data_IF_599047367772
#
_entry.id   IF_599047367772
#
_cell.length_a   1.000
_cell.length_b   1.000
_cell.length_c   1.000
_cell.angle_alpha   90.00
_cell.angle_beta   90.00
_cell.angle_gamma   90.00
#
_symmetry.space_group_name_H-M   'P 1'
#
loop_
_entity.id
_entity.type
_entity.pdbx_description
1 polymer ?
2 non-polymer ?
3 non-polymer ?
4 water ?
#
# COMPACT_ATOMS: atom_id res chain seq x y z
N UNK A 13 16.19 21.55 7.17
CA UNK A 13 15.31 22.69 7.43
C UNK A 13 14.52 22.49 8.72
N UNK A 14 14.30 23.58 9.44
CA UNK A 14 13.56 23.49 10.67
C UNK A 14 12.08 23.25 10.38
N UNK A 15 11.60 23.71 9.23
CA UNK A 15 10.20 23.50 8.88
C UNK A 15 9.90 22.01 8.76
N UNK A 16 10.85 21.24 8.22
CA UNK A 16 10.68 19.79 8.14
C UNK A 16 10.54 19.16 9.51
N UNK A 17 11.42 19.54 10.45
CA UNK A 17 11.35 18.99 11.79
C UNK A 17 10.05 19.39 12.48
N UNK A 18 9.58 20.61 12.23
CA UNK A 18 8.30 21.04 12.79
C UNK A 18 7.15 20.19 12.25
N UNK A 19 7.14 19.95 10.93
CA UNK A 19 6.11 19.09 10.34
C UNK A 19 6.16 17.70 10.95
N UNK A 20 7.36 17.16 11.14
CA UNK A 20 7.49 15.84 11.75
C UNK A 20 6.97 15.85 13.19
N UNK A 21 7.26 16.91 13.95
CA UNK A 21 6.78 17.00 15.32
C UNK A 21 5.25 17.05 15.36
N UNK A 22 4.64 17.81 14.44
CA UNK A 22 3.19 17.82 14.35
C UNK A 22 2.65 16.41 14.09
N UNK A 23 3.27 15.70 13.14
CA UNK A 23 2.81 14.34 12.83
C UNK A 23 2.96 13.38 14.02
N UNK A 24 3.99 13.55 14.84
CA UNK A 24 4.13 12.66 16.01
C UNK A 24 3.09 12.99 17.07
N UNK A 25 2.83 14.28 17.31
CA UNK A 25 1.81 14.64 18.28
C UNK A 25 0.44 14.16 17.82
N UNK A 26 0.20 14.16 16.50
CA UNK A 26 -1.04 13.62 15.96
C UNK A 26 -1.10 12.10 16.11
N UNK A 27 0.05 11.44 16.15
CA UNK A 27 0.07 9.97 16.25
C UNK A 27 -0.03 9.43 17.68
N UNK A 28 0.36 10.21 18.71
CA UNK A 28 0.35 9.66 20.07
C UNK A 28 -1.02 9.23 20.60
N UNK A 29 -2.12 9.90 20.23
CA UNK A 29 -3.43 9.52 20.77
C UNK A 29 -4.08 8.30 20.11
N UNK A 30 -3.45 7.69 19.11
CA UNK A 30 -4.07 6.55 18.42
C UNK A 30 -4.17 5.33 19.32
N UNK A 31 -3.23 5.15 20.24
CA UNK A 31 -3.14 3.91 21.03
C UNK A 31 -4.48 3.52 21.64
N UNK A 32 -5.47 4.42 21.61
CA UNK A 32 -6.84 4.15 22.06
C UNK A 32 -7.77 3.75 20.92
N UNK A 33 -7.67 4.40 19.76
CA UNK A 33 -8.48 4.00 18.61
C UNK A 33 -7.98 2.69 18.01
N UNK A 34 -6.69 2.40 18.17
CA UNK A 34 -6.13 1.14 17.68
C UNK A 34 -6.76 -0.05 18.38
N UNK A 35 -7.08 0.09 19.67
CA UNK A 35 -7.77 -0.98 20.38
C UNK A 35 -9.15 -1.23 19.82
N UNK A 36 -9.90 -0.16 19.53
CA UNK A 36 -11.22 -0.30 18.92
C UNK A 36 -11.12 -0.98 17.56
N UNK A 37 -10.13 -0.59 16.75
CA UNK A 37 -9.93 -1.22 15.46
C UNK A 37 -9.64 -2.71 15.63
N UNK A 38 -8.81 -3.05 16.62
CA UNK A 38 -8.47 -4.45 16.83
C UNK A 38 -9.70 -5.25 17.23
N UNK A 39 -10.54 -4.67 18.09
CA UNK A 39 -11.78 -5.34 18.46
C UNK A 39 -12.73 -5.56 17.30
N UNK A 40 -12.97 -4.53 16.50
CA UNK A 40 -13.89 -4.69 15.37
C UNK A 40 -13.36 -5.72 14.37
N UNK A 41 -12.04 -5.69 14.13
CA UNK A 41 -11.46 -6.62 13.17
C UNK A 41 -11.52 -8.06 13.68
N UNK A 42 -11.18 -8.25 14.96
CA UNK A 42 -11.30 -9.57 15.56
C UNK A 42 -12.74 -10.09 15.43
N UNK A 43 -13.72 -9.23 15.72
CA UNK A 43 -15.11 -9.66 15.62
C UNK A 43 -15.45 -10.10 14.20
N UNK A 44 -15.09 -9.29 13.20
CA UNK A 44 -15.45 -9.63 11.83
C UNK A 44 -14.72 -10.88 11.38
N UNK A 45 -13.51 -11.13 11.90
CA UNK A 45 -12.82 -12.37 11.55
C UNK A 45 -13.51 -13.59 12.16
N UNK A 46 -13.87 -13.51 13.44
CA UNK A 46 -14.59 -14.64 14.03
C UNK A 46 -15.93 -14.86 13.36
N UNK A 47 -16.53 -13.81 12.80
CA UNK A 47 -17.77 -13.98 12.04
C UNK A 47 -17.51 -14.65 10.70
N UNK A 48 -16.54 -14.13 9.95
CA UNK A 48 -16.23 -14.67 8.63
C UNK A 48 -15.78 -16.13 8.70
N UNK A 49 -15.21 -16.58 9.84
CA UNK A 49 -14.83 -17.99 9.95
C UNK A 49 -16.05 -18.91 9.92
N UNK A 50 -17.20 -18.42 10.38
CA UNK A 50 -18.41 -19.22 10.40
C UNK A 50 -18.91 -19.54 8.99
N UNK A 51 -18.61 -18.68 8.01
CA UNK A 51 -19.00 -18.96 6.64
C UNK A 51 -18.21 -20.13 6.06
N UNK A 52 -18.86 -20.87 5.15
CA UNK A 52 -18.24 -22.04 4.55
C UNK A 52 -17.16 -21.68 3.54
N UNK A 53 -17.20 -20.48 2.98
CA UNK A 53 -16.25 -20.06 1.97
C UNK A 53 -15.00 -19.42 2.55
N UNK A 54 -15.12 -18.75 3.69
CA UNK A 54 -14.02 -18.02 4.31
C UNK A 54 -13.51 -18.68 5.59
N UNK A 55 -13.21 -19.98 5.56
CA UNK A 55 -12.79 -20.62 6.80
C UNK A 55 -11.36 -20.29 7.18
N UNK A 56 -10.51 -19.98 6.20
CA UNK A 56 -9.12 -19.66 6.46
C UNK A 56 -8.75 -18.19 6.35
N UNK A 57 -9.61 -17.31 6.83
CA UNK A 57 -9.39 -15.87 6.79
C UNK A 57 -8.66 -15.39 8.04
N UNK A 58 -7.88 -14.31 7.87
CA UNK A 58 -7.12 -13.74 8.98
C UNK A 58 -6.49 -12.43 8.57
N UNK A 59 -5.63 -11.89 9.46
CA UNK A 59 -4.93 -10.64 9.20
C UNK A 59 -3.53 -10.91 8.69
N UNK A 60 -3.03 -10.03 7.83
CA UNK A 60 -1.66 -10.25 7.40
C UNK A 60 -0.74 -10.22 8.60
N UNK A 61 0.15 -11.20 8.63
CA UNK A 61 1.13 -11.38 9.69
C UNK A 61 2.17 -10.26 9.59
N UNK A 62 1.69 -9.02 9.73
CA UNK A 62 2.53 -7.85 9.63
C UNK A 62 2.82 -7.23 10.99
N UNK A 63 2.45 -7.90 12.07
CA UNK A 63 2.68 -7.37 13.39
C UNK A 63 1.79 -6.20 13.75
N UNK A 64 0.79 -5.92 12.93
CA UNK A 64 -0.12 -4.81 13.16
C UNK A 64 -1.46 -5.16 12.57
N UNK A 65 -2.52 -4.82 13.33
CA UNK A 65 -3.87 -5.01 12.84
C UNK A 65 -4.13 -4.14 11.62
N UNK A 66 -3.37 -3.07 11.47
CA UNK A 66 -3.68 -2.01 10.51
C UNK A 66 -2.41 -1.39 9.93
N UNK A 67 -2.62 -0.61 8.88
CA UNK A 67 -1.62 0.28 8.30
C UNK A 67 -2.28 1.64 8.12
N UNK A 68 -1.52 2.64 7.66
CA UNK A 68 -2.05 3.97 7.38
C UNK A 68 -1.62 4.44 6.00
N UNK A 69 -2.56 4.48 5.06
CA UNK A 69 -2.22 4.96 3.72
C UNK A 69 -1.96 6.46 3.76
N UNK A 70 -2.72 7.19 4.58
CA UNK A 70 -2.59 8.64 4.73
C UNK A 70 -2.00 8.96 6.11
N UNK A 71 -0.89 9.70 6.11
CA UNK A 71 -0.25 10.10 7.36
C UNK A 71 -0.94 11.30 8.00
N UNK A 72 -1.63 12.14 7.20
CA UNK A 72 -2.36 13.31 7.67
C UNK A 72 -3.79 13.00 8.12
N UNK A 73 -4.20 11.74 8.06
CA UNK A 73 -5.52 11.30 8.50
C UNK A 73 -5.32 10.15 9.49
N UNK A 74 -5.03 10.47 10.75
CA UNK A 74 -4.88 9.39 11.76
C UNK A 74 -6.17 8.66 12.07
N UNK A 75 -7.28 9.07 11.44
CA UNK A 75 -8.59 8.49 11.64
C UNK A 75 -8.98 7.47 10.58
N UNK A 76 -8.19 7.33 9.51
CA UNK A 76 -8.46 6.41 8.42
C UNK A 76 -7.50 5.23 8.47
N UNK A 77 -7.97 4.10 8.97
CA UNK A 77 -7.18 2.88 9.03
C UNK A 77 -7.33 2.08 7.73
N UNK A 78 -6.42 1.11 7.54
CA UNK A 78 -6.40 0.27 6.36
C UNK A 78 -5.97 -1.11 6.82
N UNK A 79 -6.89 -2.07 6.74
CA UNK A 79 -6.62 -3.43 7.16
C UNK A 79 -6.74 -4.32 5.95
N UNK A 80 -6.05 -5.45 6.00
CA UNK A 80 -6.09 -6.37 4.89
C UNK A 80 -6.32 -7.77 5.45
N UNK A 81 -7.28 -8.50 4.87
CA UNK A 81 -7.62 -9.85 5.30
C UNK A 81 -7.12 -10.86 4.27
N UNK A 82 -6.17 -11.70 4.69
CA UNK A 82 -5.66 -12.78 3.85
C UNK A 82 -6.47 -14.05 4.00
N UNK A 83 -6.55 -14.82 2.91
CA UNK A 83 -7.31 -16.06 2.85
C UNK A 83 -6.43 -17.17 2.28
N UNK A 84 -5.98 -18.09 3.13
CA UNK A 84 -5.18 -19.24 2.69
C UNK A 84 -6.04 -20.20 1.87
N UNK A 85 -5.54 -20.56 0.69
CA UNK A 85 -6.34 -21.31 -0.28
C UNK A 85 -5.53 -22.50 -0.78
N UNK A 86 -6.19 -23.49 -1.40
CA UNK A 86 -5.46 -24.56 -2.08
C UNK A 86 -4.53 -24.00 -3.14
N UNK A 87 -3.64 -24.86 -3.63
CA UNK A 87 -2.62 -24.39 -4.56
C UNK A 87 -3.28 -23.64 -5.71
N UNK A 88 -2.79 -22.42 -5.92
CA UNK A 88 -3.35 -21.49 -6.90
C UNK A 88 -2.54 -21.58 -8.18
N UNK A 89 -3.22 -21.54 -9.32
CA UNK A 89 -2.60 -21.39 -10.63
C UNK A 89 -3.03 -20.06 -11.22
N UNK A 90 -2.12 -19.38 -11.91
CA UNK A 90 -2.34 -18.01 -12.38
C UNK A 90 -2.24 -17.90 -13.89
N UNK A 91 -3.13 -17.10 -14.50
CA UNK A 91 -3.04 -16.77 -15.92
C UNK A 91 -2.95 -15.27 -16.11
N UNK A 92 -2.03 -14.82 -16.95
CA UNK A 92 -1.80 -13.39 -17.12
C UNK A 92 -2.87 -12.79 -18.01
N UNK A 93 -3.26 -11.56 -17.72
CA UNK A 93 -4.29 -10.87 -18.49
C UNK A 93 -3.62 -9.80 -19.36
N UNK A 94 -3.70 -9.97 -20.68
CA UNK A 94 -3.33 -8.92 -21.65
C UNK A 94 -1.94 -8.35 -21.41
N UNK A 95 -1.01 -9.21 -20.98
CA UNK A 95 0.39 -8.80 -20.75
C UNK A 95 0.50 -7.59 -19.82
N UNK A 96 -0.39 -7.54 -18.82
CA UNK A 96 -0.39 -6.43 -17.88
C UNK A 96 0.71 -6.58 -16.84
N UNK A 97 1.29 -7.78 -16.73
CA UNK A 97 2.39 -8.09 -15.82
C UNK A 97 1.96 -8.13 -14.35
N UNK A 98 0.82 -7.52 -14.03
CA UNK A 98 0.36 -7.46 -12.65
C UNK A 98 -1.02 -8.05 -12.42
N UNK A 99 -1.87 -8.11 -13.44
CA UNK A 99 -3.24 -8.58 -13.29
C UNK A 99 -3.37 -10.00 -13.84
N UNK A 100 -4.08 -10.86 -13.10
CA UNK A 100 -4.17 -12.29 -13.41
C UNK A 100 -5.56 -12.85 -13.10
N UNK A 101 -5.97 -13.89 -13.85
CA UNK A 101 -7.09 -14.76 -13.49
C UNK A 101 -6.58 -15.92 -12.64
N UNK A 102 -7.37 -16.32 -11.64
CA UNK A 102 -6.99 -17.39 -10.71
C UNK A 102 -7.74 -18.68 -11.06
N UNK A 103 -7.02 -19.79 -11.16
CA UNK A 103 -7.58 -21.12 -11.26
C UNK A 103 -7.09 -21.97 -10.08
N UNK A 104 -7.75 -23.09 -9.84
CA UNK A 104 -7.34 -24.02 -8.79
C UNK A 104 -6.55 -25.21 -9.35
N UNK A 105 -5.52 -25.61 -8.60
CA UNK A 105 -4.71 -26.76 -8.97
C UNK A 105 -5.61 -27.95 -9.26
N UNK A 106 -6.51 -28.27 -8.34
CA UNK A 106 -7.54 -29.29 -8.50
C UNK A 106 -8.81 -28.79 -7.79
N UNK A 107 -9.84 -29.63 -7.71
CA UNK A 107 -11.11 -29.21 -7.09
C UNK A 107 -10.96 -28.74 -5.64
N UNK A 112 -13.49 -26.57 -1.51
CA UNK A 112 -14.01 -25.61 -0.51
C UNK A 112 -14.67 -24.39 -1.14
N UNK A 113 -13.85 -23.50 -1.71
CA UNK A 113 -14.22 -22.23 -2.36
C UNK A 113 -14.87 -22.43 -3.73
N UNK A 114 -15.22 -23.70 -3.99
CA UNK A 114 -15.86 -24.09 -5.23
C UNK A 114 -17.09 -23.27 -5.57
N UNK A 115 -17.79 -22.75 -4.55
CA UNK A 115 -18.99 -21.95 -4.78
C UNK A 115 -18.72 -20.70 -5.62
N UNK A 116 -17.54 -20.11 -5.49
CA UNK A 116 -17.21 -18.86 -6.19
C UNK A 116 -16.65 -19.06 -7.60
N UNK A 117 -16.64 -20.29 -8.12
CA UNK A 117 -16.09 -20.52 -9.46
C UNK A 117 -17.06 -20.10 -10.55
N UNK A 118 -16.50 -19.48 -11.59
CA UNK A 118 -17.23 -19.12 -12.80
C UNK A 118 -16.54 -19.82 -13.97
N UNK A 119 -16.65 -21.14 -14.02
CA UNK A 119 -15.94 -21.94 -14.99
C UNK A 119 -14.65 -22.51 -14.44
N UNK A 120 -13.54 -22.00 -14.97
CA UNK A 120 -12.22 -22.27 -14.44
C UNK A 120 -11.67 -21.09 -13.67
N UNK A 121 -12.31 -19.93 -13.79
CA UNK A 121 -11.86 -18.68 -13.19
C UNK A 121 -12.54 -18.50 -11.84
N UNK A 122 -11.77 -18.14 -10.83
CA UNK A 122 -12.32 -17.72 -9.55
C UNK A 122 -12.91 -16.30 -9.65
N UNK A 123 -14.21 -16.18 -9.45
CA UNK A 123 -14.87 -14.89 -9.67
C UNK A 123 -14.54 -13.91 -8.55
N UNK A 124 -13.92 -12.79 -8.90
CA UNK A 124 -13.68 -11.75 -7.91
C UNK A 124 -14.98 -11.08 -7.50
N UNK A 125 -15.88 -10.89 -8.47
CA UNK A 125 -17.14 -10.21 -8.20
C UNK A 125 -18.01 -11.02 -7.23
N UNK A 126 -18.14 -12.32 -7.48
CA UNK A 126 -18.96 -13.15 -6.59
C UNK A 126 -18.39 -13.19 -5.18
N UNK A 127 -17.08 -13.37 -5.06
CA UNK A 127 -16.48 -13.45 -3.74
C UNK A 127 -16.64 -12.13 -3.00
N UNK A 128 -16.47 -11.00 -3.70
CA UNK A 128 -16.66 -9.70 -3.06
C UNK A 128 -18.11 -9.50 -2.63
N UNK A 129 -19.07 -10.01 -3.41
CA UNK A 129 -20.47 -9.87 -3.02
C UNK A 129 -20.76 -10.64 -1.74
N UNK A 130 -20.32 -11.91 -1.66
CA UNK A 130 -20.54 -12.65 -0.41
C UNK A 130 -19.80 -12.00 0.75
N UNK A 131 -18.57 -11.54 0.51
CA UNK A 131 -17.81 -10.82 1.53
C UNK A 131 -18.62 -9.65 2.08
N UNK A 132 -19.09 -8.76 1.20
CA UNK A 132 -19.86 -7.59 1.61
C UNK A 132 -21.16 -7.97 2.31
N UNK A 133 -21.84 -9.01 1.84
CA UNK A 133 -23.08 -9.44 2.49
C UNK A 133 -22.80 -9.87 3.92
N UNK A 134 -21.78 -10.70 4.12
CA UNK A 134 -21.44 -11.15 5.46
C UNK A 134 -21.11 -9.94 6.34
N UNK A 135 -20.36 -8.98 5.79
CA UNK A 135 -20.09 -7.74 6.52
C UNK A 135 -21.39 -7.04 6.93
N UNK A 136 -22.17 -6.54 5.95
CA UNK A 136 -23.46 -5.91 6.26
C UNK A 136 -24.21 -6.59 7.40
N UNK A 137 -24.40 -7.92 7.32
CA UNK A 137 -25.23 -8.56 8.34
C UNK A 137 -24.53 -8.59 9.70
N UNK A 138 -23.20 -8.79 9.73
CA UNK A 138 -22.54 -8.84 11.02
C UNK A 138 -22.28 -7.46 11.61
N UNK A 139 -22.28 -6.39 10.80
CA UNK A 139 -22.15 -5.03 11.32
C UNK A 139 -23.48 -4.44 11.75
N UNK A 140 -24.61 -4.95 11.25
CA UNK A 140 -25.89 -4.55 11.84
C UNK A 140 -25.97 -4.93 13.33
N UNK A 141 -25.22 -5.95 13.77
CA UNK A 141 -25.20 -6.36 15.17
C UNK A 141 -24.34 -5.46 16.06
N UNK A 142 -23.31 -4.84 15.51
CA UNK A 142 -22.36 -4.04 16.28
C UNK A 142 -23.02 -2.74 16.73
N UNK A 143 -22.21 -1.84 17.30
CA UNK A 143 -22.71 -0.56 17.79
C UNK A 143 -21.83 0.53 17.22
N UNK A 144 -22.48 1.56 16.66
CA UNK A 144 -21.83 2.67 15.98
C UNK A 144 -20.86 2.16 14.90
N UNK A 145 -21.41 1.36 13.96
CA UNK A 145 -20.59 0.75 12.90
C UNK A 145 -21.43 0.64 11.62
N UNK A 146 -21.18 1.56 10.68
CA UNK A 146 -21.92 1.67 9.42
C UNK A 146 -21.07 1.29 8.21
N UNK A 147 -21.63 0.51 7.29
CA UNK A 147 -20.97 0.19 6.02
C UNK A 147 -21.37 1.24 4.99
N UNK A 148 -20.40 1.70 4.20
CA UNK A 148 -20.62 2.74 3.20
C UNK A 148 -20.22 2.21 1.83
N UNK A 149 -20.66 2.90 0.78
CA UNK A 149 -20.41 2.44 -0.58
C UNK A 149 -19.13 3.10 -1.11
N UNK A 150 -18.05 2.32 -1.16
CA UNK A 150 -16.80 2.70 -1.81
C UNK A 150 -16.42 1.64 -2.85
N UNK A 151 -17.30 1.37 -3.81
CA UNK A 151 -17.00 0.44 -4.89
C UNK A 151 -16.34 1.11 -6.08
N UNK A 152 -16.33 2.44 -6.12
CA UNK A 152 -15.55 3.21 -7.08
C UNK A 152 -14.06 2.90 -7.03
N UNK A 153 -13.57 2.16 -6.02
CA UNK A 153 -12.15 1.80 -5.94
C UNK A 153 -11.80 0.55 -6.75
N UNK A 154 -12.76 -0.06 -7.45
CA UNK A 154 -12.51 -1.23 -8.29
C UNK A 154 -12.22 -2.50 -7.53
N UNK A 155 -13.06 -2.82 -6.54
CA UNK A 155 -12.97 -4.04 -5.75
C UNK A 155 -12.04 -4.02 -4.53
N UNK A 156 -11.01 -3.17 -4.54
CA UNK A 156 -10.08 -3.03 -3.41
C UNK A 156 -9.85 -1.57 -3.05
N UNK A 157 -10.15 -1.12 -1.82
CA UNK A 157 -10.64 -1.98 -0.75
C UNK A 157 -12.06 -2.46 -0.99
N UNK A 158 -12.31 -3.68 -0.53
CA UNK A 158 -13.65 -4.26 -0.64
C UNK A 158 -14.67 -3.42 0.11
N UNK A 159 -14.46 -3.23 1.41
CA UNK A 159 -15.41 -2.49 2.24
C UNK A 159 -14.73 -1.30 2.91
N UNK A 160 -15.57 -0.41 3.43
CA UNK A 160 -15.14 0.80 4.14
C UNK A 160 -16.08 0.96 5.35
N UNK A 161 -15.64 0.46 6.50
CA UNK A 161 -16.39 0.51 7.74
C UNK A 161 -16.24 1.87 8.44
N UNK A 162 -17.30 2.28 9.16
CA UNK A 162 -17.38 3.59 9.81
C UNK A 162 -17.85 3.44 11.26
N UNK A 163 -17.03 3.91 12.21
CA UNK A 163 -17.34 3.84 13.64
C UNK A 163 -17.35 5.24 14.24
N UNK A 164 -18.41 5.54 15.01
CA UNK A 164 -18.59 6.83 15.71
C UNK A 164 -18.50 8.04 14.78
N UNK A 165 -18.63 7.84 13.47
CA UNK A 165 -18.52 8.88 12.45
C UNK A 165 -17.15 9.56 12.44
N UNK A 166 -16.19 9.07 13.23
CA UNK A 166 -14.84 9.61 13.23
C UNK A 166 -13.75 8.58 12.90
N UNK A 167 -14.07 7.29 12.82
CA UNK A 167 -13.11 6.24 12.50
C UNK A 167 -13.53 5.58 11.18
N UNK A 168 -12.66 5.67 10.17
CA UNK A 168 -12.89 5.04 8.86
C UNK A 168 -11.82 3.97 8.61
N UNK A 169 -12.25 2.75 8.32
CA UNK A 169 -11.34 1.63 8.09
C UNK A 169 -11.66 0.93 6.77
N UNK A 170 -10.71 0.96 5.83
CA UNK A 170 -10.89 0.26 4.56
C UNK A 170 -10.36 -1.17 4.71
N UNK A 171 -11.17 -2.13 4.29
CA UNK A 171 -10.85 -3.55 4.39
C UNK A 171 -10.70 -4.11 2.99
N UNK A 172 -9.54 -4.67 2.71
CA UNK A 172 -9.21 -5.24 1.41
C UNK A 172 -9.02 -6.73 1.60
N UNK A 173 -9.63 -7.51 0.73
CA UNK A 173 -9.46 -8.95 0.77
C UNK A 173 -8.31 -9.36 -0.14
N UNK A 174 -7.53 -10.35 0.31
CA UNK A 174 -6.34 -10.81 -0.38
C UNK A 174 -6.19 -12.32 -0.29
N UNK A 175 -5.90 -12.96 -1.42
CA UNK A 175 -5.58 -14.38 -1.49
C UNK A 175 -4.09 -14.58 -1.28
N UNK A 176 -3.73 -15.55 -0.44
CA UNK A 176 -2.34 -15.84 -0.13
C UNK A 176 -1.88 -17.01 -0.99
N UNK A 177 -0.76 -16.85 -1.69
CA UNK A 177 -0.15 -17.92 -2.45
C UNK A 177 1.23 -18.20 -1.87
N UNK A 178 1.47 -19.44 -1.44
CA UNK A 178 2.78 -19.84 -0.98
C UNK A 178 3.63 -20.41 -2.11
N UNK A 179 3.20 -20.23 -3.35
CA UNK A 179 4.00 -20.59 -4.51
C UNK A 179 5.14 -19.60 -4.69
N UNK A 180 5.97 -19.85 -5.69
CA UNK A 180 7.02 -18.90 -6.02
C UNK A 180 6.42 -17.68 -6.67
N UNK A 181 7.09 -16.54 -6.50
CA UNK A 181 6.57 -15.29 -7.05
C UNK A 181 6.47 -15.38 -8.56
N UNK A 182 5.47 -14.74 -9.17
CA UNK A 182 5.30 -14.83 -10.61
C UNK A 182 6.51 -14.31 -11.36
N UNK A 183 6.58 -14.67 -12.62
CA UNK A 183 7.76 -14.35 -13.41
C UNK A 183 7.94 -12.85 -13.55
N UNK A 184 6.84 -12.08 -13.54
CA UNK A 184 7.00 -10.63 -13.69
C UNK A 184 7.80 -10.03 -12.55
N UNK A 185 7.96 -10.74 -11.45
CA UNK A 185 8.70 -10.22 -10.32
C UNK A 185 10.15 -10.65 -10.35
N UNK A 186 10.62 -11.18 -11.47
CA UNK A 186 11.95 -11.75 -11.47
C UNK A 186 13.02 -10.66 -11.41
N UNK A 187 12.77 -9.54 -12.07
CA UNK A 187 13.77 -8.49 -12.04
C UNK A 187 13.40 -7.35 -11.13
N UNK A 188 12.44 -7.57 -10.22
CA UNK A 188 12.07 -6.58 -9.25
C UNK A 188 12.79 -6.79 -7.93
N UNK A 189 12.46 -5.95 -6.97
CA UNK A 189 13.03 -6.06 -5.63
C UNK A 189 14.56 -6.04 -5.68
N UNK A 190 15.09 -5.01 -6.35
CA UNK A 190 16.53 -4.85 -6.58
C UNK A 190 17.19 -4.32 -5.32
N UNK A 191 17.20 -5.14 -4.27
CA UNK A 191 17.77 -4.68 -3.01
C UNK A 191 19.15 -5.26 -2.78
N UNK A 192 19.79 -5.82 -3.80
CA UNK A 192 21.02 -6.57 -3.61
C UNK A 192 22.17 -5.68 -3.12
N UNK A 193 22.32 -4.46 -3.63
CA UNK A 193 23.43 -3.65 -3.15
C UNK A 193 23.05 -2.80 -1.95
N UNK A 194 21.81 -2.91 -1.51
CA UNK A 194 21.29 -2.17 -0.38
C UNK A 194 21.02 -3.09 0.81
N UNK A 195 20.16 -4.11 0.66
CA UNK A 195 19.80 -5.01 1.76
C UNK A 195 20.40 -6.40 1.63
N UNK A 196 21.20 -6.64 0.60
CA UNK A 196 21.98 -7.84 0.32
C UNK A 196 21.17 -8.84 -0.45
N UNK A 197 21.86 -9.72 -1.16
CA UNK A 197 21.17 -10.71 -1.97
C UNK A 197 20.60 -11.82 -1.11
N UNK A 198 21.21 -12.10 0.05
CA UNK A 198 20.61 -13.06 0.96
C UNK A 198 19.23 -12.62 1.40
N UNK A 199 19.09 -11.35 1.76
CA UNK A 199 17.79 -10.86 2.19
C UNK A 199 16.79 -10.93 1.06
N UNK A 200 17.22 -10.62 -0.16
CA UNK A 200 16.30 -10.71 -1.30
C UNK A 200 15.82 -12.15 -1.52
N UNK A 201 16.72 -13.12 -1.42
CA UNK A 201 16.31 -14.52 -1.54
C UNK A 201 15.34 -14.89 -0.42
N UNK A 202 15.64 -14.50 0.81
CA UNK A 202 14.77 -14.83 1.94
C UNK A 202 13.38 -14.23 1.76
N UNK A 203 13.31 -12.96 1.35
CA UNK A 203 12.03 -12.29 1.15
C UNK A 203 11.22 -12.95 0.04
N UNK A 204 11.87 -13.30 -1.08
CA UNK A 204 11.17 -13.95 -2.18
C UNK A 204 10.74 -15.38 -1.86
N UNK A 205 11.26 -15.98 -0.79
CA UNK A 205 10.71 -17.26 -0.33
C UNK A 205 9.37 -17.13 0.39
N UNK A 206 9.01 -15.92 0.81
CA UNK A 206 7.74 -15.67 1.49
C UNK A 206 6.58 -15.70 0.48
N UNK A 207 5.35 -15.90 0.94
CA UNK A 207 4.21 -15.93 0.00
C UNK A 207 3.95 -14.54 -0.57
N UNK A 208 3.09 -14.50 -1.59
CA UNK A 208 2.63 -13.26 -2.20
C UNK A 208 1.10 -13.20 -2.15
N UNK A 209 0.51 -12.04 -2.44
CA UNK A 209 -0.93 -11.93 -2.26
C UNK A 209 -1.59 -11.40 -3.52
N UNK A 210 -2.89 -11.72 -3.66
CA UNK A 210 -3.69 -11.33 -4.82
C UNK A 210 -4.96 -10.62 -4.37
N UNK A 211 -5.16 -9.39 -4.81
CA UNK A 211 -6.33 -8.59 -4.42
C UNK A 211 -7.25 -8.39 -5.61
N UNK A 212 -8.56 -8.44 -5.45
CA UNK A 212 -9.47 -8.23 -6.58
C UNK A 212 -9.51 -6.80 -7.14
N UNK A 213 -8.80 -6.54 -8.24
CA UNK A 213 -8.82 -5.25 -8.93
C UNK A 213 -8.96 -5.49 -10.43
N UNK A 214 -9.80 -4.70 -11.08
CA UNK A 214 -10.08 -4.82 -12.49
C UNK A 214 -9.27 -3.83 -13.32
N UNK A 215 -9.07 -4.16 -14.60
CA UNK A 215 -8.29 -3.30 -15.48
C UNK A 215 -9.11 -2.60 -16.57
N UNK A 221 -12.22 -1.50 -17.46
CA UNK A 221 -13.03 -2.34 -18.33
C UNK A 221 -13.23 -3.74 -17.72
N UNK A 222 -12.14 -4.53 -17.66
CA UNK A 222 -12.19 -5.93 -17.22
C UNK A 222 -13.00 -6.11 -15.94
N UNK A 223 -13.50 -7.34 -15.70
CA UNK A 223 -14.43 -7.56 -14.60
C UNK A 223 -14.13 -8.81 -13.76
N UNK A 224 -12.92 -9.37 -13.83
CA UNK A 224 -12.65 -10.55 -13.02
C UNK A 224 -11.16 -10.85 -12.85
N UNK A 225 -10.35 -9.81 -12.78
CA UNK A 225 -8.90 -9.91 -12.62
C UNK A 225 -8.49 -9.69 -11.17
N UNK A 226 -7.25 -10.09 -10.85
CA UNK A 226 -6.66 -9.94 -9.53
C UNK A 226 -5.25 -9.37 -9.71
N UNK A 227 -4.83 -8.54 -8.76
CA UNK A 227 -3.54 -7.88 -8.85
C UNK A 227 -2.59 -8.33 -7.74
N UNK A 228 -1.29 -8.36 -8.07
CA UNK A 228 -0.27 -8.76 -7.12
C UNK A 228 -0.10 -7.71 -6.03
N UNK A 229 0.25 -8.19 -4.83
CA UNK A 229 0.40 -7.39 -3.63
C UNK A 229 1.55 -7.95 -2.79
N UNK A 230 2.41 -7.04 -2.34
CA UNK A 230 3.59 -7.32 -1.53
C UNK A 230 3.67 -6.36 -0.35
N UNK A 231 2.52 -5.99 0.23
CA UNK A 231 2.53 -5.04 1.35
C UNK A 231 3.35 -5.55 2.51
N UNK A 232 3.32 -6.85 2.78
CA UNK A 232 4.15 -7.41 3.85
C UNK A 232 5.63 -7.19 3.59
N UNK A 233 6.08 -7.39 2.34
CA UNK A 233 7.48 -7.17 2.02
C UNK A 233 7.84 -5.70 2.17
N UNK A 234 6.93 -4.83 1.73
CA UNK A 234 7.18 -3.39 1.86
C UNK A 234 7.30 -2.99 3.31
N UNK A 235 6.40 -3.51 4.17
CA UNK A 235 6.50 -3.24 5.60
C UNK A 235 7.82 -3.77 6.17
N UNK A 236 8.19 -5.00 5.81
CA UNK A 236 9.47 -5.57 6.26
C UNK A 236 10.62 -4.65 5.88
N UNK A 237 10.63 -4.15 4.64
CA UNK A 237 11.73 -3.30 4.19
C UNK A 237 11.76 -2.00 4.95
N UNK A 238 10.60 -1.37 5.13
CA UNK A 238 10.57 -0.10 5.84
C UNK A 238 11.07 -0.25 7.28
N UNK A 239 10.72 -1.34 7.96
CA UNK A 239 11.10 -1.46 9.36
C UNK A 239 12.45 -2.10 9.55
N UNK A 240 13.10 -2.52 8.45
CA UNK A 240 14.44 -3.07 8.45
C UNK A 240 15.11 -2.55 7.18
N UNK A 241 15.47 -1.27 7.20
CA UNK A 241 15.66 -0.48 5.99
C UNK A 241 17.11 -0.13 5.74
N UNK A 242 18.00 -0.46 6.64
CA UNK A 242 19.37 -0.06 6.55
C UNK A 242 20.28 -1.11 5.96
N UNK A 243 21.46 -0.66 5.53
CA UNK A 243 22.52 -1.59 5.24
C UNK A 243 23.07 -2.23 6.51
N UNK A 244 23.24 -1.43 7.56
CA UNK A 244 23.60 -1.98 8.85
C UNK A 244 22.40 -2.65 9.51
N UNK A 245 22.62 -3.87 10.02
CA UNK A 245 21.51 -4.56 10.67
C UNK A 245 21.00 -3.82 11.88
N UNK A 246 21.79 -2.91 12.43
CA UNK A 246 21.41 -2.18 13.64
C UNK A 246 21.02 -0.73 13.34
N UNK A 247 20.59 -0.45 12.11
CA UNK A 247 20.14 0.87 11.74
C UNK A 247 18.93 1.27 12.58
N UNK A 248 18.98 2.47 13.14
CA UNK A 248 17.90 2.98 13.95
C UNK A 248 17.65 2.08 15.16
N UNK A 249 18.67 1.34 15.58
CA UNK A 249 18.58 0.57 16.81
C UNK A 249 19.32 1.22 17.97
N UNK A 250 20.28 2.08 17.68
CA UNK A 250 20.95 2.87 18.70
C UNK A 250 21.02 4.31 18.21
N UNK A 251 21.46 5.20 19.11
CA UNK A 251 21.49 6.62 18.77
C UNK A 251 22.59 6.98 17.78
N UNK A 252 23.64 6.17 17.68
CA UNK A 252 24.77 6.45 16.80
C UNK A 252 24.44 6.18 15.34
N UNK A 253 23.37 5.41 15.07
CA UNK A 253 23.01 5.10 13.68
C UNK A 253 21.57 5.55 13.40
N UNK A 254 21.25 6.83 13.58
CA UNK A 254 19.91 7.32 13.28
C UNK A 254 19.96 7.92 11.88
N UNK A 255 19.34 7.23 10.92
CA UNK A 255 19.21 7.69 9.55
C UNK A 255 17.84 8.34 9.40
N UNK A 256 17.62 8.95 8.24
CA UNK A 256 16.39 9.70 8.00
C UNK A 256 15.55 9.14 6.86
N UNK A 257 15.63 7.84 6.59
CA UNK A 257 14.82 7.25 5.52
C UNK A 257 13.34 7.34 5.86
N UNK A 258 12.94 6.81 7.03
CA UNK A 258 11.50 6.87 7.35
C UNK A 258 11.02 8.31 7.45
N UNK A 259 11.85 9.23 7.93
CA UNK A 259 11.41 10.63 7.94
C UNK A 259 11.22 11.16 6.52
N UNK A 260 12.12 10.84 5.58
CA UNK A 260 11.92 11.28 4.20
C UNK A 260 10.65 10.69 3.61
N UNK A 261 10.37 9.43 3.92
CA UNK A 261 9.13 8.86 3.41
C UNK A 261 7.92 9.58 4.00
N UNK A 262 7.96 9.89 5.29
CA UNK A 262 6.87 10.67 5.91
C UNK A 262 6.71 12.03 5.21
N UNK A 263 7.82 12.69 4.90
CA UNK A 263 7.74 13.98 4.23
C UNK A 263 7.11 13.84 2.85
N UNK A 264 7.48 12.78 2.11
CA UNK A 264 6.90 12.57 0.78
C UNK A 264 5.41 12.29 0.85
N UNK A 265 5.01 11.39 1.74
CA UNK A 265 3.58 11.13 1.89
C UNK A 265 2.82 12.39 2.24
N UNK A 266 3.34 13.20 3.16
CA UNK A 266 2.61 14.40 3.58
C UNK A 266 2.54 15.44 2.48
N UNK A 267 3.64 15.63 1.76
CA UNK A 267 3.58 16.55 0.64
C UNK A 267 2.46 16.15 -0.31
N UNK A 268 2.41 14.87 -0.68
CA UNK A 268 1.38 14.44 -1.63
C UNK A 268 -0.01 14.62 -1.03
N UNK A 269 -0.19 14.28 0.24
CA UNK A 269 -1.52 14.39 0.84
C UNK A 269 -1.97 15.85 0.91
N UNK A 270 -1.06 16.76 1.27
CA UNK A 270 -1.38 18.18 1.30
C UNK A 270 -1.72 18.69 -0.09
N UNK A 271 -0.94 18.31 -1.10
CA UNK A 271 -1.24 18.77 -2.45
C UNK A 271 -2.56 18.22 -2.94
N UNK A 272 -2.87 16.98 -2.59
CA UNK A 272 -4.15 16.41 -3.02
C UNK A 272 -5.31 17.06 -2.31
N UNK A 273 -5.15 17.44 -1.04
CA UNK A 273 -6.23 18.15 -0.35
C UNK A 273 -6.38 19.59 -0.84
N UNK A 274 -5.28 20.26 -1.18
CA UNK A 274 -5.36 21.63 -1.68
C UNK A 274 -6.09 21.69 -2.99
N UNK A 275 -5.79 20.76 -3.90
CA UNK A 275 -6.38 20.75 -5.23
C UNK A 275 -7.34 19.58 -5.41
N UNK A 276 -8.11 19.26 -4.37
CA UNK A 276 -9.09 18.18 -4.46
C UNK A 276 -10.18 18.50 -5.47
N UNK A 277 -10.39 19.78 -5.78
CA UNK A 277 -11.42 20.19 -6.72
C UNK A 277 -10.92 20.22 -8.15
N UNK A 278 -9.62 20.07 -8.39
CA UNK A 278 -9.14 19.96 -9.76
C UNK A 278 -8.74 18.48 -9.88
N UNK A 279 -9.43 17.74 -10.76
CA UNK A 279 -9.34 16.28 -10.82
C UNK A 279 -8.05 15.82 -11.47
N UNK A 280 -7.00 16.59 -11.29
CA UNK A 280 -5.72 16.31 -11.88
C UNK A 280 -4.78 15.54 -10.95
N UNK A 281 -5.15 15.35 -9.67
CA UNK A 281 -4.33 14.71 -8.65
C UNK A 281 -5.12 13.60 -7.95
N UNK A 282 -6.10 13.04 -8.65
CA UNK A 282 -6.93 12.03 -8.02
C UNK A 282 -6.28 10.65 -8.03
N UNK A 283 -5.65 10.29 -9.14
CA UNK A 283 -5.08 8.98 -9.34
C UNK A 283 -3.70 8.78 -8.70
N UNK A 284 -3.14 9.80 -8.06
CA UNK A 284 -1.89 9.66 -7.31
C UNK A 284 -2.20 9.26 -5.87
N UNK A 285 -1.37 8.39 -5.31
CA UNK A 285 -1.56 7.87 -3.97
C UNK A 285 -0.21 7.69 -3.30
N UNK A 286 -0.24 7.38 -2.01
CA UNK A 286 0.99 7.19 -1.27
C UNK A 286 1.77 6.00 -1.79
N UNK A 287 1.13 5.06 -2.50
CA UNK A 287 1.89 3.97 -3.08
C UNK A 287 2.89 4.48 -4.10
N UNK A 288 2.54 5.53 -4.84
CA UNK A 288 3.48 6.09 -5.80
C UNK A 288 4.73 6.64 -5.12
N UNK A 289 4.56 7.44 -4.06
CA UNK A 289 5.73 8.00 -3.40
C UNK A 289 6.51 6.91 -2.71
N UNK A 290 5.82 5.88 -2.21
CA UNK A 290 6.52 4.78 -1.60
C UNK A 290 7.35 4.01 -2.63
N UNK A 291 6.80 3.80 -3.83
CA UNK A 291 7.56 3.13 -4.87
C UNK A 291 8.79 3.95 -5.27
N UNK A 292 8.60 5.25 -5.47
CA UNK A 292 9.74 6.10 -5.80
C UNK A 292 10.78 6.08 -4.69
N UNK A 293 10.33 6.14 -3.45
CA UNK A 293 11.26 6.14 -2.33
C UNK A 293 12.09 4.86 -2.28
N UNK A 294 11.46 3.71 -2.55
CA UNK A 294 12.21 2.46 -2.59
C UNK A 294 13.27 2.51 -3.69
N UNK A 295 12.92 3.10 -4.83
CA UNK A 295 13.91 3.24 -5.91
C UNK A 295 15.06 4.13 -5.47
N UNK A 296 14.76 5.20 -4.72
CA UNK A 296 15.81 6.09 -4.24
C UNK A 296 16.69 5.37 -3.22
N UNK A 297 16.09 4.51 -2.40
CA UNK A 297 16.87 3.67 -1.50
C UNK A 297 17.82 2.78 -2.30
N UNK A 298 17.32 2.16 -3.36
CA UNK A 298 18.19 1.36 -4.21
C UNK A 298 19.32 2.18 -4.81
N UNK A 299 19.02 3.41 -5.20
CA UNK A 299 20.01 4.29 -5.80
C UNK A 299 21.03 4.76 -4.78
N UNK A 300 20.59 4.99 -3.55
CA UNK A 300 21.44 5.46 -2.46
C UNK A 300 21.47 4.37 -1.40
N UNK A 301 22.30 3.35 -1.59
CA UNK A 301 22.27 2.18 -0.69
C UNK A 301 22.97 2.40 0.63
N UNK A 302 23.89 3.35 0.75
CA UNK A 302 24.64 3.52 1.98
C UNK A 302 23.86 4.28 3.04
N UNK A 303 23.99 3.85 4.28
CA UNK A 303 23.37 4.58 5.37
C UNK A 303 23.98 5.96 5.54
N UNK A 304 25.25 6.13 5.17
CA UNK A 304 25.89 7.43 5.29
C UNK A 304 25.21 8.47 4.40
N UNK A 305 24.54 8.05 3.33
CA UNK A 305 23.75 8.90 2.44
C UNK A 305 22.38 9.26 3.02
N UNK A 306 22.10 8.84 4.25
CA UNK A 306 20.83 9.12 4.92
C UNK A 306 21.11 9.59 6.34
N UNK A 307 22.19 10.34 6.51
CA UNK A 307 22.54 10.83 7.83
C UNK A 307 21.42 11.71 8.36
N UNK A 308 21.13 11.58 9.65
CA UNK A 308 20.02 12.35 10.22
C UNK A 308 20.31 13.84 10.17
N UNK A 309 21.56 14.23 9.95
CA UNK A 309 21.93 15.63 9.80
C UNK A 309 21.71 16.14 8.38
N UNK A 310 21.57 15.27 7.37
CA UNK A 310 21.32 15.71 6.01
C UNK A 310 19.86 15.54 5.61
N UNK A 311 18.94 15.72 6.56
CA UNK A 311 17.53 15.49 6.27
C UNK A 311 17.04 16.33 5.11
N UNK A 312 17.40 17.62 5.06
CA UNK A 312 16.95 18.45 3.96
C UNK A 312 17.47 17.96 2.62
N UNK A 313 18.75 17.62 2.57
CA UNK A 313 19.33 17.17 1.32
C UNK A 313 18.73 15.84 0.87
N UNK A 314 18.49 14.93 1.81
CA UNK A 314 17.93 13.63 1.45
C UNK A 314 16.49 13.76 0.97
N UNK A 315 15.68 14.54 1.67
CA UNK A 315 14.32 14.80 1.22
C UNK A 315 14.35 15.43 -0.16
N UNK A 316 15.31 16.32 -0.42
CA UNK A 316 15.40 16.93 -1.72
C UNK A 316 15.76 15.89 -2.79
N UNK A 317 16.60 14.91 -2.44
CA UNK A 317 16.89 13.82 -3.38
C UNK A 317 15.60 13.07 -3.73
N UNK A 318 14.80 12.74 -2.71
CA UNK A 318 13.52 12.06 -2.95
C UNK A 318 12.58 12.91 -3.82
N UNK A 319 12.46 14.21 -3.52
CA UNK A 319 11.55 15.04 -4.31
C UNK A 319 12.00 15.12 -5.77
N UNK A 320 13.29 15.33 -5.99
CA UNK A 320 13.78 15.45 -7.37
C UNK A 320 13.66 14.13 -8.12
N UNK A 321 13.85 12.98 -7.45
CA UNK A 321 13.67 11.71 -8.15
C UNK A 321 12.20 11.49 -8.51
N UNK A 322 11.29 11.87 -7.61
CA UNK A 322 9.86 11.76 -7.93
C UNK A 322 9.50 12.65 -9.11
N UNK A 323 10.11 13.84 -9.18
CA UNK A 323 9.88 14.70 -10.34
C UNK A 323 10.39 14.06 -11.62
N UNK A 324 11.56 13.43 -11.57
CA UNK A 324 12.08 12.73 -12.75
C UNK A 324 11.10 11.65 -13.22
N UNK A 325 10.51 10.91 -12.29
CA UNK A 325 9.52 9.90 -12.67
C UNK A 325 8.28 10.53 -13.28
N UNK A 326 7.87 11.70 -12.77
CA UNK A 326 6.69 12.39 -13.33
C UNK A 326 6.97 12.87 -14.75
N UNK A 327 8.14 13.47 -14.99
CA UNK A 327 8.40 14.06 -16.30
C UNK A 327 8.53 12.97 -17.35
N UNK A 328 9.36 11.96 -17.07
CA UNK A 328 9.56 10.84 -17.98
C UNK A 328 8.37 9.88 -18.00
N UNK A 329 7.38 10.07 -17.14
CA UNK A 329 6.18 9.24 -17.17
C UNK A 329 6.48 7.78 -16.86
N UNK A 330 7.57 7.54 -16.14
CA UNK A 330 8.03 6.20 -15.80
C UNK A 330 8.14 6.11 -14.28
N UNK A 331 7.35 5.23 -13.68
CA UNK A 331 7.46 4.91 -12.26
C UNK A 331 7.19 3.40 -12.20
N UNK A 332 8.27 2.62 -12.24
CA UNK A 332 8.12 1.18 -12.26
C UNK A 332 7.67 0.66 -10.91
N UNK A 333 6.75 -0.30 -10.92
CA UNK A 333 6.45 -1.00 -9.69
C UNK A 333 7.72 -1.61 -9.14
N UNK A 334 7.91 -1.49 -7.83
CA UNK A 334 9.19 -1.91 -7.25
C UNK A 334 9.36 -3.41 -7.37
N UNK A 335 8.26 -4.15 -7.46
CA UNK A 335 8.33 -5.59 -7.60
C UNK A 335 8.10 -6.09 -9.02
N UNK A 336 7.41 -5.32 -9.85
CA UNK A 336 7.18 -5.70 -11.24
C UNK A 336 7.65 -4.55 -12.10
N UNK A 337 8.89 -4.58 -12.59
CA UNK A 337 9.41 -3.40 -13.30
C UNK A 337 8.76 -3.13 -14.64
N UNK A 338 8.06 -4.10 -15.23
CA UNK A 338 7.39 -3.83 -16.49
C UNK A 338 6.06 -3.12 -16.30
N UNK A 339 5.60 -3.00 -15.06
CA UNK A 339 4.36 -2.31 -14.73
C UNK A 339 4.71 -0.85 -14.48
N UNK A 340 4.41 0.00 -15.44
CA UNK A 340 4.64 1.42 -15.28
C UNK A 340 3.44 2.03 -14.58
N UNK A 341 3.64 2.45 -13.32
CA UNK A 341 2.55 3.04 -12.57
C UNK A 341 2.17 4.40 -13.14
N UNK A 342 3.12 5.06 -13.81
CA UNK A 342 2.86 6.32 -14.47
C UNK A 342 2.55 6.09 -15.94
N UNK A 343 1.86 5.01 -16.24
CA UNK A 343 1.54 4.71 -17.62
C UNK A 343 0.46 5.66 -18.12
N UNK A 344 0.58 6.05 -19.39
CA UNK A 344 -0.46 6.86 -20.02
C UNK A 344 -1.80 6.16 -19.98
N UNK A 345 -1.79 4.83 -19.89
CA UNK A 345 -3.02 4.05 -19.72
C UNK A 345 -3.61 4.19 -18.32
N UNK A 346 -2.81 4.56 -17.32
CA UNK A 346 -3.29 4.69 -15.94
C UNK A 346 -3.49 6.13 -15.46
N UNK A 347 -2.64 7.06 -15.88
CA UNK A 347 -2.71 8.47 -15.50
C UNK A 347 -2.39 9.33 -16.72
N UNK A 348 -3.25 10.29 -17.05
CA UNK A 348 -3.03 11.10 -18.24
C UNK A 348 -1.81 12.01 -18.09
N UNK A 349 -1.24 12.38 -19.25
CA UNK A 349 -0.01 13.16 -19.24
C UNK A 349 -0.23 14.51 -18.57
N UNK A 350 -1.39 15.14 -18.82
CA UNK A 350 -1.63 16.44 -18.20
C UNK A 350 -1.73 16.34 -16.68
N UNK A 351 -2.20 15.22 -16.14
CA UNK A 351 -2.25 15.10 -14.69
C UNK A 351 -0.83 15.01 -14.12
N UNK A 352 0.02 14.19 -14.76
CA UNK A 352 1.43 14.15 -14.38
C UNK A 352 2.09 15.52 -14.49
N UNK A 353 1.74 16.29 -15.52
CA UNK A 353 2.33 17.62 -15.70
C UNK A 353 1.85 18.60 -14.64
N UNK A 354 0.58 18.48 -14.25
CA UNK A 354 0.03 19.29 -13.16
C UNK A 354 0.80 19.03 -11.88
N UNK A 355 0.97 17.75 -11.52
CA UNK A 355 1.70 17.42 -10.30
C UNK A 355 3.15 17.86 -10.39
N UNK A 356 3.75 17.78 -11.57
CA UNK A 356 5.11 18.24 -11.74
C UNK A 356 5.23 19.73 -11.46
N UNK A 357 4.34 20.55 -12.06
CA UNK A 357 4.37 21.99 -11.79
C UNK A 357 4.19 22.28 -10.31
N UNK A 358 3.24 21.62 -9.65
CA UNK A 358 3.01 21.94 -8.25
C UNK A 358 4.19 21.57 -7.39
N UNK A 359 4.80 20.42 -7.66
CA UNK A 359 5.94 20.01 -6.84
C UNK A 359 7.13 20.94 -7.12
N UNK A 360 7.31 21.35 -8.37
CA UNK A 360 8.37 22.33 -8.65
C UNK A 360 8.11 23.66 -7.94
N UNK A 361 6.85 24.10 -7.90
CA UNK A 361 6.51 25.32 -7.17
C UNK A 361 6.87 25.19 -5.69
N UNK A 362 6.41 24.11 -5.04
CA UNK A 362 6.72 23.94 -3.62
C UNK A 362 8.22 23.84 -3.39
N UNK A 363 8.95 23.21 -4.31
CA UNK A 363 10.40 23.09 -4.13
C UNK A 363 11.09 24.43 -4.31
N UNK A 364 10.55 25.30 -5.19
CA UNK A 364 11.15 26.61 -5.40
C UNK A 364 10.73 27.62 -4.34
N UNK A 365 9.65 27.36 -3.62
CA UNK A 365 9.14 28.27 -2.60
C UNK A 365 9.23 27.72 -1.18
N UNK A 366 10.18 26.81 -0.92
CA UNK A 366 10.39 26.28 0.44
C UNK A 366 9.15 25.60 1.00
N UNK A 367 8.33 25.03 0.12
CA UNK A 367 7.18 24.23 0.50
C UNK A 367 6.23 25.04 1.39
N UNK A 368 5.43 25.94 0.81
CA UNK A 368 4.44 26.64 1.64
C UNK A 368 3.36 25.73 2.21
N UNK A 369 3.15 24.53 1.67
CA UNK A 369 2.18 23.60 2.22
C UNK A 369 2.61 23.06 3.58
N UNK A 370 3.84 23.29 3.99
CA UNK A 370 4.33 22.85 5.28
C UNK A 370 4.17 23.88 6.40
N UNK A 371 3.63 25.06 6.10
CA UNK A 371 3.45 26.13 7.08
C UNK A 371 2.34 25.87 8.11
X LIG B 1 -1.06 -1.34 -3.65
X LIG B 1 -0.47 -0.79 -7.19
X LIG B 1 -0.65 0.15 -8.19
X LIG B 1 -1.26 1.39 -7.90
X LIG B 1 -1.68 1.66 -6.62
X LIG B 1 -1.71 -0.08 -3.26
X LIG B 1 -2.11 0.13 -1.91
X LIG B 1 -2.70 1.29 -1.53
X LIG B 1 -2.94 2.32 -2.49
X LIG B 1 -2.55 2.14 -3.79
X LIG B 1 -1.93 0.93 -4.21
X LIG B 1 -1.51 0.71 -5.59
X LIG B 1 -0.90 -0.49 -5.90
X LIG B 1 -0.82 -2.28 -2.92
X LIG B 1 -3.12 1.54 -0.26
X LIG B 1 -0.68 -1.49 -4.96
X LIG B 1 -1.40 2.27 -8.93
X LIG B 1 -0.25 -0.10 -9.46
X LIG B 1 -3.54 3.45 -2.04
X LIG B 1 -0.06 -1.61 -7.38
X LIG B 1 -2.08 2.48 -6.43
X LIG B 1 -1.95 -0.55 -1.28
X LIG B 1 -2.70 2.82 -4.41
X LIG B 1 -3.98 1.58 -0.23
X LIG B 1 -1.59 1.87 -9.67
X LIG B 1 0.13 -0.86 -9.52
X LIG B 1 -3.05 4.13 -2.20
X LIG C 1 17.73 3.84 9.76
#
# INVERSE_FOLDING_TARGET
QSILVRRDAAPGASKLRAVLEKLKLSRDDISTAAGMVKGVVDHLLLRLKCDSAFRGVGLLNTGSYYEHVKISAPNEFDVMFKLEVPRIQLEEYSNTRAYYFVKFKRNPKENPLSQFLEGEILSASKMLSKFRKIIKEEINDIKDTDVIMKRKRGGSPAVTLLISEKISVDITLALESKSSWPASTQEGLRIQNWLSAKVRKQLRLKPFYLVPKHAKEGNGFQEETWRLSFSHIEKEILNNHGKSKTCCENKEEKCCRKDCLKLMKYLLEQLKERFKDEEHLDKFSSYHVKTAFFHVCTQNPQDSQWDRKDLGLCFDNCVTYFLQCLRTEKLENYFIPEFNLFSSNLIDKRSKEFLTKQIEYERNNEFPVFDEF
A1AVI C1 C10 C11 C12 C13 C2 C3 C4 C5 C6 C7 C8 C9 O1 O2 O3 O4 O5 O6 H4 H6 H1 H3 H2 H5 H7 H8
ZN ZN
#
